data_IF_242456113806
#
_entry.id   IF_242456113806
#
_cell.length_a   1.000
_cell.length_b   1.000
_cell.length_c   1.000
_cell.angle_alpha   90.00
_cell.angle_beta   90.00
_cell.angle_gamma   90.00
#
_symmetry.space_group_name_H-M   'P 1'
#
loop_
_entity.id
_entity.type
_entity.pdbx_description
1 polymer ?
#
# COMPACT_ATOMS: atom_id res chain seq x y z
N UNK A 1 19.08 11.92 -12.47
CA UNK A 1 17.52 12.52 -12.37
C UNK A 1 17.34 12.29 -10.59
N UNK A 2 16.70 13.56 -9.96
CA UNK A 2 16.64 13.31 -8.37
C UNK A 2 15.19 12.43 -8.72
N UNK A 3 14.09 11.56 -7.98
CA UNK A 3 13.24 10.95 -8.25
C UNK A 3 12.15 11.52 -7.65
N UNK A 4 11.19 11.32 -8.25
CA UNK A 4 9.57 12.47 -8.25
C UNK A 4 9.10 12.08 -6.92
N UNK A 5 8.19 12.55 -6.45
CA UNK A 5 7.19 12.12 -5.48
C UNK A 5 6.40 11.37 -5.85
N UNK A 6 5.63 10.56 -5.67
CA UNK A 6 4.54 9.35 -5.84
C UNK A 6 3.56 8.97 -4.75
N UNK A 7 2.50 9.56 -5.21
CA UNK A 7 1.18 9.55 -4.17
C UNK A 7 0.54 7.79 -4.91
N UNK A 8 0.03 6.68 -3.97
CA UNK A 8 -0.04 5.52 -4.44
C UNK A 8 -1.42 5.20 -3.79
N UNK A 9 -2.12 4.66 -4.66
CA UNK A 9 -3.88 4.47 -4.17
C UNK A 9 -3.80 3.19 -4.23
N UNK A 10 -3.35 1.64 -3.94
CA UNK A 10 -3.58 0.34 -4.14
C UNK A 10 -4.99 0.15 -3.89
N UNK A 11 -4.84 -0.80 -4.62
CA UNK A 11 -6.21 -2.23 -4.74
C UNK A 11 -5.35 -3.16 -4.03
N UNK A 12 -6.06 -3.88 -2.79
CA UNK A 12 -5.35 -4.93 -1.96
C UNK A 12 -5.13 -6.20 -2.71
N UNK A 13 -4.73 -7.32 -2.16
CA UNK A 13 -5.06 -8.94 -2.58
C UNK A 13 -3.79 -9.13 -3.98
N UNK A 14 -4.07 -9.88 -4.56
CA UNK A 14 -2.34 -9.74 -5.84
C UNK A 14 -2.19 -8.61 -6.65
N UNK A 15 -3.01 -7.61 -6.23
CA UNK A 15 -2.82 -6.59 -7.27
C UNK A 15 -1.59 -5.47 -6.13
N UNK A 16 -1.70 -5.44 -5.06
CA UNK A 16 -0.82 -4.94 -4.26
C UNK A 16 0.73 -5.65 -4.14
N UNK A 17 0.46 -6.92 -4.03
CA UNK A 17 1.54 -8.07 -4.23
C UNK A 17 2.30 -7.48 -5.18
N UNK A 18 1.97 -7.44 -6.57
CA UNK A 18 2.93 -7.15 -7.58
C UNK A 18 3.44 -5.61 -7.31
N UNK A 19 2.50 -4.70 -6.92
CA UNK A 19 2.65 -3.43 -6.99
C UNK A 19 3.84 -3.11 -6.08
N UNK A 20 3.87 -4.04 -5.10
CA UNK A 20 4.54 -3.72 -3.86
C UNK A 20 6.54 -3.56 -4.94
N UNK A 21 6.31 -4.66 -5.45
CA UNK A 21 8.08 -5.19 -6.05
C UNK A 21 8.44 -3.76 -6.92
N UNK A 22 7.26 -3.21 -7.64
CA UNK A 22 7.55 -2.23 -8.22
C UNK A 22 7.96 -0.62 -7.62
N UNK A 23 7.24 -0.47 -6.35
CA UNK A 23 7.59 0.76 -5.39
C UNK A 23 8.51 0.31 -4.91
N UNK A 24 9.00 -0.77 -4.54
CA UNK A 24 10.29 -0.64 -4.16
C UNK A 24 11.51 -0.74 -4.82
N UNK A 25 11.57 -0.73 -6.35
CA UNK A 25 12.30 -0.65 -7.40
C UNK A 25 12.27 0.95 -7.95
N UNK A 26 10.74 1.57 -7.18
CA UNK A 26 10.78 2.84 -7.47
C UNK A 26 11.21 3.73 -6.65
N UNK A 27 11.43 3.41 -5.45
CA UNK A 27 11.98 3.91 -4.16
C UNK A 27 13.96 3.65 -3.84
N UNK A 28 14.17 2.40 -4.81
CA UNK A 28 16.24 2.31 -5.26
C UNK A 28 15.94 3.59 -6.32
N UNK A 29 15.26 3.75 -6.57
CA UNK A 29 16.16 4.84 -7.96
C UNK A 29 15.62 6.27 -7.30
N UNK A 30 15.32 6.58 -6.03
CA UNK A 30 15.18 7.90 -5.12
C UNK A 30 14.05 8.35 -5.05
N UNK A 31 12.65 7.66 -5.71
CA UNK A 31 11.55 8.11 -5.67
C UNK A 31 11.51 8.25 -4.10
N UNK A 32 10.60 9.36 -3.71
CA UNK A 32 9.58 9.79 -2.22
C UNK A 32 8.40 8.67 -2.88
N UNK A 33 8.21 7.95 -1.95
CA UNK A 33 6.47 7.22 -1.79
C UNK A 33 5.62 6.97 -0.67
N UNK A 34 4.26 7.40 -1.16
CA UNK A 34 3.38 7.75 0.38
C UNK A 34 2.40 6.79 -0.74
N UNK A 35 2.26 5.74 0.34
CA UNK A 35 1.23 4.62 0.03
C UNK A 35 -0.28 4.81 1.05
N UNK A 36 -1.82 5.30 0.47
CA UNK A 36 -2.91 5.51 1.44
C UNK A 36 -3.48 3.96 0.89
N UNK A 37 -4.46 3.76 2.39
CA UNK A 37 -4.18 2.14 2.11
C UNK A 37 -6.07 2.08 3.29
N UNK A 38 -6.72 1.29 3.68
CA UNK A 38 -7.35 1.36 4.42
C UNK A 38 -7.15 0.56 5.74
N UNK A 39 -7.32 0.69 6.84
CA UNK A 39 -6.37 0.27 7.73
C UNK A 39 -7.31 -1.32 8.26
N UNK A 40 -7.61 -1.58 7.30
CA UNK A 40 -8.46 -3.33 7.40
C UNK A 40 -8.06 -3.46 6.19
N UNK A 41 -7.64 -4.34 6.43
CA UNK A 41 -6.63 -4.93 4.85
C UNK A 41 -6.27 -6.37 4.78
N UNK A 42 -6.12 -7.23 3.67
CA UNK A 42 -5.59 -8.47 3.78
C UNK A 42 -4.27 -8.38 3.68
N UNK A 43 -3.34 -7.79 2.85
CA UNK A 43 -1.80 -7.86 2.54
C UNK A 43 -0.97 -6.22 3.16
N UNK A 44 -1.84 -5.32 2.73
CA UNK A 44 -1.74 -4.11 3.02
C UNK A 44 -1.06 -3.84 4.43
N UNK A 45 0.23 -4.28 4.98
CA UNK A 45 0.63 -4.12 6.38
C UNK A 45 1.56 -2.91 6.59
N UNK A 46 1.64 -2.41 7.57
CA UNK A 46 2.40 -1.00 7.94
C UNK A 46 3.96 -1.63 7.39
N UNK A 47 4.77 -0.62 6.89
CA UNK A 47 6.08 -0.80 6.51
C UNK A 47 7.34 -0.02 6.42
N UNK A 48 8.25 -0.59 6.89
CA UNK A 48 9.63 0.84 7.11
C UNK A 48 10.18 1.21 5.78
N UNK A 49 9.62 0.82 4.70
CA UNK A 49 10.01 1.12 3.37
C UNK A 49 8.91 2.06 2.68
N UNK A 50 7.63 2.35 2.95
CA UNK A 50 7.38 3.47 2.19
C UNK A 50 6.60 4.46 3.61
N UNK A 51 6.32 5.49 3.10
CA UNK A 51 5.65 6.57 4.10
C UNK A 51 4.37 5.93 4.15
N UNK A 52 3.10 5.68 4.89
CA UNK A 52 2.10 4.54 4.65
C UNK A 52 1.17 6.14 5.38
N UNK A 53 -0.38 5.72 4.75
CA UNK A 53 -1.43 6.72 5.63
C UNK A 53 -2.40 5.80 5.52
N UNK A 54 -3.24 5.55 6.61
CA UNK A 54 -4.05 4.14 6.72
C UNK A 54 -5.54 5.32 7.55
N UNK A 55 -6.77 4.76 6.36
CA UNK A 55 -8.09 5.51 6.50
C UNK A 55 -8.94 4.39 7.04
N UNK A 56 -9.75 5.43 8.24
CA UNK A 56 -10.98 3.82 8.52
C UNK A 56 -12.17 3.92 7.33
N UNK A 57 -11.99 2.07 7.85
CA UNK A 57 -13.30 1.65 7.06
C UNK A 57 -14.36 1.36 7.61
N UNK A 58 -15.85 1.69 6.88
CA UNK A 58 -17.10 0.69 7.69
C UNK A 58 -17.75 -0.82 7.83
N UNK A 59 -16.33 -1.12 7.69
CA UNK A 59 -16.23 -2.95 7.89
C UNK A 59 -15.04 -3.72 8.78
N UNK A 60 -15.48 -4.80 9.34
CA UNK A 60 -14.42 -5.35 10.37
C UNK A 60 -13.40 -6.17 9.96
N UNK A 61 -12.81 -6.66 10.18
CA UNK A 61 -11.82 -7.95 9.48
C UNK A 61 -12.24 -9.19 9.74
N UNK A 62 -12.87 -9.15 10.93
CA UNK A 62 -14.26 -10.52 10.29
C UNK A 62 -15.02 -10.91 9.05
N UNK A 63 -15.37 -9.55 8.77
CA UNK A 63 -16.13 -9.12 7.48
C UNK A 63 -15.43 -9.20 6.41
N UNK A 64 -14.25 -8.85 6.59
CA UNK A 64 -13.12 -8.72 5.46
C UNK A 64 -12.88 -10.28 4.75
N UNK A 65 -12.47 -11.01 6.05
CA UNK A 65 -12.02 -12.33 6.25
C UNK A 65 -13.22 -13.46 5.62
N UNK A 66 -14.25 -13.54 6.05
CA UNK A 66 -15.67 -14.22 5.27
C UNK A 66 -15.71 -13.95 4.05
N UNK A 67 -15.24 -12.52 3.16
CA UNK A 67 -15.82 -12.86 1.98
C UNK A 67 -14.52 -12.69 1.13
N UNK A 68 -13.13 -13.38 1.21
CA UNK A 68 -12.01 -13.71 0.95
C UNK A 68 -11.06 -15.13 0.78
#
# INVERSE_FOLDING_TARGET
>A
AAGGKLLVVPVDGSHWLSMREVLDSLRQKGHEIVVVAPEINLHIKPTKNFVMKMYPVPFTQEELDGNF
#
